data_IF_360598888654
#
_entry.id   IF_360598888654
#
_cell.length_a   1.000
_cell.length_b   1.000
_cell.length_c   1.000
_cell.angle_alpha   90.00
_cell.angle_beta   90.00
_cell.angle_gamma   90.00
#
_symmetry.space_group_name_H-M   'P 1'
#
loop_
_entity.id
_entity.type
_entity.pdbx_description
1 polymer ?
#
# COMPACT_ATOMS: atom_id res chain seq x y z
N UNK A 1 -11.32 12.03 -12.60
CA UNK A 1 -11.18 13.43 -11.84
C UNK A 1 -9.83 13.13 -11.87
N UNK A 2 -8.76 14.26 -11.92
CA UNK A 2 -7.07 14.67 -11.60
C UNK A 2 -7.02 13.81 -10.27
N UNK A 3 -5.98 13.18 -10.44
CA UNK A 3 -5.06 12.64 -9.15
C UNK A 3 -4.30 13.82 -8.53
N UNK A 4 -4.30 13.96 -7.31
CA UNK A 4 -3.24 15.06 -6.35
C UNK A 4 -1.83 14.87 -6.38
N UNK A 5 -0.98 15.69 -6.36
CA UNK A 5 0.54 15.42 -6.03
C UNK A 5 0.87 16.73 -4.98
N UNK A 6 1.28 15.88 -3.74
CA UNK A 6 1.54 14.82 -3.62
C UNK A 6 -0.23 14.10 -3.06
N UNK A 7 -0.09 12.87 -3.01
CA UNK A 7 -1.30 11.97 -3.32
C UNK A 7 -1.87 11.62 -1.10
N UNK A 8 -2.03 12.87 -0.39
CA UNK A 8 -1.79 12.78 0.96
C UNK A 8 -3.49 12.67 1.18
N UNK A 9 -4.31 12.32 0.88
CA UNK A 9 -5.51 12.46 1.48
C UNK A 9 -5.88 14.15 1.87
N UNK A 10 -7.32 13.91 2.79
CA UNK A 10 -7.63 15.07 3.58
C UNK A 10 -6.53 15.20 4.58
N UNK A 11 -6.04 14.22 5.55
CA UNK A 11 -4.67 14.29 6.22
C UNK A 11 -3.79 13.17 6.17
N UNK A 12 -2.80 13.53 6.92
CA UNK A 12 -1.96 12.59 7.26
C UNK A 12 -1.34 12.82 8.46
N UNK A 13 -1.36 11.12 9.66
CA UNK A 13 -0.71 11.48 10.56
C UNK A 13 0.34 12.59 11.27
N UNK A 14 1.17 12.32 9.96
CA UNK A 14 2.48 13.37 10.23
C UNK A 14 2.21 15.06 9.79
N UNK A 15 0.78 14.94 9.26
CA UNK A 15 0.57 16.39 8.63
C UNK A 15 -0.46 16.73 9.27
N UNK A 16 -0.54 17.38 10.34
CA UNK A 16 -1.49 18.26 11.04
C UNK A 16 -1.92 19.30 10.74
N UNK A 17 -1.39 20.36 10.08
CA UNK A 17 -1.86 21.56 9.61
C UNK A 17 -2.81 21.86 8.16
N UNK A 18 -2.69 20.33 7.59
CA UNK A 18 -3.73 20.87 6.41
C UNK A 18 -5.26 20.98 6.89
N UNK A 19 -5.93 21.64 6.94
CA UNK A 19 -7.09 21.62 7.14
C UNK A 19 -7.66 21.72 5.78
N UNK A 20 -8.72 20.70 5.85
CA UNK A 20 -9.39 20.44 4.26
C UNK A 20 -10.85 20.89 4.37
N UNK A 21 -11.33 21.85 4.04
CA UNK A 21 -12.70 21.99 4.48
C UNK A 21 -13.65 20.82 3.06
N UNK A 22 -14.46 20.10 3.73
CA UNK A 22 -15.32 19.16 2.74
C UNK A 22 -16.62 19.35 3.21
N UNK A 23 -17.57 19.74 2.03
CA UNK A 23 -18.54 19.82 2.94
C UNK A 23 -19.48 18.63 2.25
N UNK A 24 -20.50 17.80 2.89
CA UNK A 24 -21.12 16.84 2.22
C UNK A 24 -22.40 17.47 2.39
N UNK A 25 -23.66 16.48 1.18
CA UNK A 25 -25.03 16.86 0.72
C UNK A 25 -25.41 16.04 2.34
N UNK A 26 -27.15 17.05 2.64
CA UNK A 26 -27.40 16.45 4.13
C UNK A 26 -28.16 15.13 3.96
N UNK A 27 -27.73 14.57 2.17
CA UNK A 27 -28.44 13.03 2.26
C UNK A 27 -27.43 12.24 2.66
N UNK A 28 -25.80 12.72 2.57
CA UNK A 28 -24.92 11.84 2.64
C UNK A 28 -24.33 11.80 4.28
N UNK A 29 -24.83 12.88 5.01
CA UNK A 29 -24.53 12.68 6.35
C UNK A 29 -25.13 12.28 7.55
N UNK A 30 -24.02 11.05 8.08
CA UNK A 30 -24.69 10.40 9.49
C UNK A 30 -25.11 9.02 9.14
N UNK A 31 -25.34 8.02 10.22
CA UNK A 31 -25.63 6.70 9.96
C UNK A 31 -26.71 6.96 8.48
N UNK A 32 -26.13 5.02 8.25
CA UNK A 32 -25.07 4.59 7.82
C UNK A 32 -23.62 5.65 7.45
N UNK A 33 -22.87 5.30 8.35
CA UNK A 33 -21.38 5.44 7.80
C UNK A 33 -20.88 4.77 6.42
N UNK A 34 -20.49 5.01 5.83
CA UNK A 34 -20.02 3.96 4.56
C UNK A 34 -18.87 4.35 4.43
N UNK A 35 -17.98 3.66 3.54
CA UNK A 35 -16.61 3.28 3.42
C UNK A 35 -16.26 2.81 2.23
N UNK A 36 -15.84 3.38 0.50
CA UNK A 36 -15.91 2.52 -0.50
C UNK A 36 -14.22 2.84 -0.86
N UNK A 37 -13.35 1.73 -1.16
CA UNK A 37 -12.19 1.69 -1.97
C UNK A 37 -11.94 1.59 -3.28
N UNK A 38 -10.95 2.48 -3.98
CA UNK A 38 -11.04 1.55 -5.52
C UNK A 38 -9.43 2.30 -5.75
N UNK A 39 -8.94 1.70 -6.75
CA UNK A 39 -7.95 1.93 -7.40
C UNK A 39 -7.65 3.52 -8.17
N UNK A 40 -6.84 4.36 -7.19
CA UNK A 40 -6.48 5.52 -7.51
C UNK A 40 -6.14 5.50 -9.15
N UNK A 41 -5.54 4.87 -10.10
CA UNK A 41 -5.74 4.76 -11.46
C UNK A 41 -6.26 4.35 -12.17
N UNK A 42 -7.77 4.25 -11.95
CA UNK A 42 -8.67 4.18 -12.48
C UNK A 42 -9.19 4.69 -13.71
N UNK A 43 -10.01 3.86 -14.77
CA UNK A 43 -9.93 4.06 -16.07
C UNK A 43 -10.86 5.38 -16.03
N UNK A 44 -10.72 6.59 -17.17
CA UNK A 44 -11.27 7.73 -17.46
C UNK A 44 -13.03 7.67 -17.67
N UNK A 45 -13.36 8.55 -16.40
CA UNK A 45 -14.45 8.42 -15.94
C UNK A 45 -15.30 7.57 -14.68
N UNK A 46 -14.05 6.51 -14.56
CA UNK A 46 -14.90 5.95 -13.51
C UNK A 46 -15.15 6.58 -12.31
N UNK A 47 -14.14 7.15 -11.73
CA UNK A 47 -13.76 8.09 -10.45
C UNK A 47 -15.39 9.02 -10.22
N UNK A 48 -15.46 9.88 -11.66
CA UNK A 48 -16.42 10.51 -12.02
C UNK A 48 -17.86 9.59 -12.05
N UNK A 49 -17.43 8.80 -12.10
CA UNK A 49 -19.02 7.86 -12.16
C UNK A 49 -19.87 7.01 -10.68
N UNK A 50 -18.50 6.96 -9.90
CA UNK A 50 -18.60 6.28 -8.54
C UNK A 50 -18.81 7.48 -7.83
N UNK A 51 -18.17 8.27 -7.57
CA UNK A 51 -18.45 9.90 -6.99
C UNK A 51 -20.04 10.42 -7.30
N UNK A 52 -20.48 10.57 -8.74
CA UNK A 52 -22.45 10.66 -8.82
C UNK A 52 -22.93 9.46 -7.82
N UNK A 53 -22.58 8.09 -8.32
CA UNK A 53 -23.21 7.17 -7.50
C UNK A 53 -23.44 7.69 -5.68
N UNK A 54 -22.35 7.67 -5.34
CA UNK A 54 -22.02 7.94 -3.95
C UNK A 54 -22.11 9.78 -3.59
N UNK A 55 -23.39 10.07 -3.68
CA UNK A 55 -23.87 11.15 -3.43
C UNK A 55 -23.02 12.68 -3.66
N UNK A 56 -22.30 12.71 -4.98
CA UNK A 56 -21.55 13.88 -5.49
C UNK A 56 -19.79 13.84 -4.33
N UNK A 57 -19.88 12.88 -3.42
CA UNK A 57 -18.76 12.77 -2.78
C UNK A 57 -17.05 12.82 -3.34
N UNK A 58 -16.36 13.92 -3.32
CA UNK A 58 -14.99 13.76 -3.26
C UNK A 58 -14.17 12.59 -2.95
N UNK A 59 -13.22 12.01 -3.77
CA UNK A 59 -12.59 10.97 -3.37
C UNK A 59 -11.49 11.54 -2.52
N UNK A 60 -11.05 10.74 -1.66
CA UNK A 60 -9.79 10.91 -1.00
C UNK A 60 -8.99 10.24 -1.57
N UNK A 61 -7.75 10.83 -2.32
CA UNK A 61 -6.81 10.02 -2.81
C UNK A 61 -5.36 10.10 -1.86
N UNK A 62 -5.10 8.62 -1.79
CA UNK A 62 -3.81 8.69 -0.86
C UNK A 62 -3.09 7.41 -1.30
N UNK A 63 -2.02 7.78 -1.00
CA UNK A 63 -1.14 6.62 -1.06
C UNK A 63 -0.44 5.99 0.19
N UNK A 64 -0.44 5.02 0.12
CA UNK A 64 0.03 4.24 1.59
C UNK A 64 1.38 4.16 1.93
N UNK A 65 2.30 4.76 0.86
CA UNK A 65 3.91 5.29 1.47
C UNK A 65 4.25 5.89 2.02
N UNK A 66 2.83 7.02 2.66
CA UNK A 66 2.93 8.03 3.73
C UNK A 66 3.21 7.19 4.71
N UNK A 67 2.54 5.44 4.85
CA UNK A 67 2.04 5.04 6.39
C UNK A 67 3.18 3.89 6.32
N UNK A 68 3.16 3.26 5.23
CA UNK A 68 4.09 2.18 5.66
C UNK A 68 5.04 2.24 4.06
N UNK A 69 5.83 0.98 4.22
CA UNK A 69 7.11 0.99 3.78
C UNK A 69 6.93 0.58 1.98
N UNK A 70 5.09 0.10 1.82
CA UNK A 70 4.74 -0.23 0.48
C UNK A 70 3.72 0.37 0.16
N UNK A 71 4.51 1.03 -1.61
CA UNK A 71 3.16 2.72 -1.93
C UNK A 71 2.00 1.81 -2.23
N UNK A 72 0.86 2.29 -2.05
CA UNK A 72 -0.47 2.14 -2.53
C UNK A 72 -1.65 2.50 -2.82
N UNK A 73 -1.28 3.18 -4.22
CA UNK A 73 -2.35 4.68 -4.74
C UNK A 73 -4.05 3.88 -4.31
N UNK A 74 -4.77 4.78 -3.72
CA UNK A 74 -5.92 4.21 -3.55
C UNK A 74 -6.81 5.75 -3.61
N UNK A 75 -7.85 5.27 -4.19
CA UNK A 75 -9.05 6.34 -3.62
C UNK A 75 -9.95 5.72 -3.08
N UNK A 76 -10.66 6.66 -1.23
CA UNK A 76 -11.75 5.91 -0.73
C UNK A 76 -12.75 7.77 -1.00
N UNK A 77 -13.66 6.88 -0.56
CA UNK A 77 -15.21 7.39 -0.86
C UNK A 77 -16.12 7.03 0.57
N UNK A 78 -16.42 8.46 1.21
CA UNK A 78 -16.53 8.19 2.48
C UNK A 78 -17.51 9.64 3.21
N UNK A 79 -18.54 9.12 3.92
CA UNK A 79 -19.13 9.79 4.64
C UNK A 79 -18.54 10.40 6.21
N UNK A 80 -17.48 10.06 6.27
CA UNK A 80 -16.82 10.05 7.51
C UNK A 80 -16.29 10.83 8.19
N UNK A 81 -16.14 11.46 9.44
CA UNK A 81 -15.53 12.60 9.55
C UNK A 81 -14.04 12.36 9.08
N UNK A 82 -13.65 13.44 9.30
CA UNK A 82 -11.99 13.90 8.87
C UNK A 82 -11.25 14.40 9.98
N UNK A 83 -12.10 15.55 10.90
CA UNK A 83 -10.95 15.89 11.61
C UNK A 83 -11.05 14.36 13.08
N UNK A 84 -9.95 14.79 13.90
CA UNK A 84 -9.48 14.23 15.54
C UNK A 84 -9.15 12.26 14.58
N UNK A 85 -8.72 12.05 13.75
CA UNK A 85 -8.24 11.24 13.11
C UNK A 85 -6.77 10.64 14.05
N UNK A 86 -6.60 9.50 14.16
CA UNK A 86 -5.51 9.00 14.95
C UNK A 86 -5.24 7.82 14.37
N UNK A 87 -3.71 7.57 14.05
CA UNK A 87 -3.13 6.40 13.50
C UNK A 87 -3.03 5.54 14.74
N UNK A 88 -3.19 4.27 13.50
CA UNK A 88 -2.97 2.57 14.38
C UNK A 88 -0.98 2.92 15.10
N UNK A 89 -1.54 2.58 16.45
CA UNK A 89 0.28 2.16 17.45
C UNK A 89 0.34 0.59 17.47
N UNK A 90 1.78 0.53 17.69
CA UNK A 90 2.86 0.99 17.12
C UNK A 90 2.65 1.44 15.33
N UNK A 91 3.53 2.44 15.09
CA UNK A 91 3.72 2.94 13.83
C UNK A 91 4.23 2.15 12.69
N UNK A 92 3.89 1.86 11.94
CA UNK A 92 4.49 0.73 11.10
C UNK A 92 5.87 1.50 10.24
N UNK A 93 6.77 1.00 10.02
CA UNK A 93 8.13 0.94 8.88
C UNK A 93 7.43 1.91 7.85
N UNK A 94 7.61 2.96 7.48
CA UNK A 94 8.02 3.52 6.28
C UNK A 94 9.16 3.07 5.21
N UNK A 95 9.98 2.35 5.80
CA UNK A 95 11.52 1.42 5.36
C UNK A 95 11.61 0.41 5.07
N UNK A 96 12.26 -0.21 3.72
CA UNK A 96 12.36 -1.75 3.69
C UNK A 96 13.72 -1.96 4.70
N UNK A 97 14.41 -1.33 5.02
CA UNK A 97 15.34 -1.90 6.00
C UNK A 97 14.68 -1.86 7.41
N UNK A 98 13.86 -0.86 7.62
CA UNK A 98 13.05 -0.83 8.77
C UNK A 98 12.61 -1.92 9.24
N UNK A 99 11.58 -2.00 8.22
CA UNK A 99 10.84 -3.43 8.06
C UNK A 99 11.27 -4.85 8.04
N UNK A 100 12.33 -5.06 7.17
CA UNK A 100 13.35 -5.75 7.38
C UNK A 100 14.56 -5.74 7.22
N UNK A 101 15.94 -5.71 8.74
CA UNK A 101 16.84 -4.98 8.46
C UNK A 101 18.04 -6.48 7.67
N UNK A 102 17.31 -7.39 7.88
CA UNK A 102 18.06 -8.86 7.24
C UNK A 102 18.14 -8.06 5.60
N UNK A 103 17.67 -7.89 5.00
CA UNK A 103 17.90 -7.17 3.64
C UNK A 103 18.84 -6.00 3.28
N UNK A 104 19.54 -5.42 4.25
CA UNK A 104 20.90 -4.46 4.51
C UNK A 104 21.65 -4.82 3.91
N UNK A 105 22.08 -6.30 4.29
CA UNK A 105 23.49 -6.63 4.63
C UNK A 105 23.37 -6.83 2.65
N UNK A 106 22.78 -7.09 1.95
CA UNK A 106 22.55 -8.12 0.88
C UNK A 106 22.84 -6.75 -0.41
N UNK A 107 22.01 -5.67 -0.22
CA UNK A 107 21.23 -4.66 -1.27
C UNK A 107 22.61 -3.48 -1.73
N UNK A 108 22.62 -3.75 -2.76
CA UNK A 108 23.44 -2.67 -3.23
C UNK A 108 23.84 -1.87 -3.50
N UNK A 109 24.90 -0.73 -3.51
CA UNK A 109 24.79 0.86 -3.14
C UNK A 109 24.18 1.31 -4.37
N UNK A 110 23.76 0.54 -5.80
CA UNK A 110 23.09 0.40 -6.86
C UNK A 110 22.10 1.03 -7.14
N UNK A 111 21.53 0.44 -6.01
CA UNK A 111 19.68 -0.10 -5.85
C UNK A 111 19.40 1.17 -5.02
N UNK A 112 18.38 2.24 -5.25
CA UNK A 112 17.96 3.48 -4.24
C UNK A 112 16.83 3.26 -3.61
N UNK A 113 16.55 1.91 -4.18
CA UNK A 113 15.08 1.64 -3.16
C UNK A 113 15.11 1.87 -2.07
N UNK A 114 14.32 2.25 -0.89
CA UNK A 114 13.95 2.50 0.26
C UNK A 114 12.61 2.41 0.42
N UNK A 115 11.57 1.95 -0.38
CA UNK A 115 10.56 1.66 -0.40
C UNK A 115 9.67 1.00 -1.72
N UNK A 116 8.71 -0.32 -1.01
CA UNK A 116 8.46 -0.86 -2.27
C UNK A 116 7.08 -0.68 -2.78
N UNK A 117 6.80 -1.14 -4.09
CA UNK A 117 5.62 -0.96 -4.88
C UNK A 117 4.69 -1.44 -4.65
N UNK A 118 3.59 -0.76 -5.31
CA UNK A 118 2.03 -1.42 -5.31
C UNK A 118 2.38 -3.49 -4.91
N UNK A 119 2.25 -4.03 -3.69
CA UNK A 119 2.39 -5.28 -3.38
C UNK A 119 0.90 -5.46 -4.52
N UNK A 120 1.72 -6.65 -5.59
CA UNK A 120 0.92 -7.64 -6.21
C UNK A 120 0.31 -8.54 -5.81
N UNK A 121 -0.67 -9.47 -7.16
CA UNK A 121 -1.81 -10.47 -6.52
C UNK A 121 -0.90 -12.13 -7.10
N UNK A 122 0.62 -11.85 -7.81
CA UNK A 122 0.97 -12.54 -8.39
C UNK A 122 2.56 -11.94 -7.86
N UNK A 123 4.04 -13.42 -8.21
CA UNK A 123 5.29 -12.94 -8.02
C UNK A 123 5.61 -13.09 -9.04
N UNK A 124 6.81 -13.08 -9.06
CA UNK A 124 7.60 -13.68 -9.93
C UNK A 124 8.36 -15.08 -10.65
N UNK A 125 8.67 -15.68 -11.24
CA UNK A 125 8.94 -16.52 -11.53
C UNK A 125 10.31 -16.87 -10.97
N UNK A 126 10.70 -18.05 -10.54
CA UNK A 126 12.15 -18.24 -10.80
C UNK A 126 12.97 -18.68 -11.73
N UNK A 127 12.68 -18.62 -13.79
CA UNK A 127 13.31 -18.01 -14.30
C UNK A 127 13.57 -16.93 -14.13
N UNK A 128 12.97 -15.67 -13.78
CA UNK A 128 13.54 -14.34 -13.83
C UNK A 128 14.19 -14.17 -12.89
N UNK A 129 14.55 -14.96 -11.26
CA UNK A 129 15.28 -14.54 -10.49
C UNK A 129 16.43 -14.99 -10.80
N UNK A 130 16.66 -16.32 -11.57
CA UNK A 130 18.10 -16.94 -12.03
C UNK A 130 18.65 -15.97 -13.32
N UNK A 131 17.82 -15.85 -14.22
CA UNK A 131 17.95 -14.59 -15.37
C UNK A 131 18.84 -13.75 -14.28
N UNK A 132 18.58 -12.87 -13.92
CA UNK A 132 19.05 -11.86 -12.95
C UNK A 132 20.14 -12.32 -12.33
N UNK A 133 20.60 -13.23 -11.51
CA UNK A 133 21.48 -13.86 -11.49
C UNK A 133 22.58 -14.18 -11.98
N UNK A 134 22.40 -14.64 -13.45
CA UNK A 134 23.30 -14.76 -14.19
C UNK A 134 23.93 -13.56 -14.56
N UNK A 135 23.20 -12.71 -15.17
CA UNK A 135 23.39 -11.35 -15.77
C UNK A 135 24.11 -10.35 -14.56
N UNK A 136 23.73 -10.56 -13.34
CA UNK A 136 24.89 -10.06 -12.50
C UNK A 136 26.10 -11.28 -12.03
N UNK A 137 26.09 -12.45 -12.28
CA UNK A 137 27.23 -13.44 -12.35
C UNK A 137 28.21 -13.21 -13.06
N UNK A 138 27.67 -12.71 -14.55
CA UNK A 138 28.71 -12.38 -15.52
C UNK A 138 29.01 -10.87 -15.75
N UNK A 139 28.89 -9.97 -14.52
CA UNK A 139 29.13 -8.54 -14.62
C UNK A 139 30.43 -8.76 -13.13
N UNK A 140 31.23 -8.10 -13.49
CA UNK A 140 32.56 -8.14 -12.61
C UNK A 140 31.94 -7.30 -11.00
N UNK A 141 32.97 -7.14 -10.57
CA UNK A 141 32.50 -6.83 -9.36
C UNK A 141 31.16 -5.33 -9.21
N UNK A 142 31.12 -4.63 -10.14
CA UNK A 142 30.18 -3.51 -10.28
C UNK A 142 29.80 -4.17 -11.83
N UNK A 143 28.06 -4.00 -11.80
CA UNK A 143 27.61 -4.33 -12.91
C UNK A 143 27.78 -3.20 -13.73
N UNK A 144 27.84 -2.92 -15.56
CA UNK A 144 27.14 -2.23 -15.79
C UNK A 144 25.89 -1.17 -15.71
N UNK A 145 25.92 0.17 -15.89
CA UNK A 145 24.68 0.73 -15.94
C UNK A 145 23.30 0.41 -16.38
N UNK A 146 23.77 -0.78 -17.92
CA UNK A 146 22.71 -1.21 -18.48
C UNK A 146 21.82 -1.98 -17.77
N UNK A 147 22.69 -3.13 -17.50
CA UNK A 147 22.61 -4.04 -15.83
C UNK A 147 21.52 -3.65 -15.04
N UNK A 148 22.73 -2.43 -14.40
CA UNK A 148 22.10 -2.10 -13.20
C UNK A 148 19.98 -1.50 -13.19
N UNK A 149 20.23 -0.92 -14.54
CA UNK A 149 19.08 -0.41 -14.60
C UNK A 149 17.69 -1.93 -15.26
N UNK A 150 18.25 -2.71 -15.67
CA UNK A 150 17.59 -4.18 -16.02
C UNK A 150 16.87 -4.84 -14.57
N UNK A 151 17.97 -4.65 -14.01
CA UNK A 151 17.77 -5.67 -12.59
C UNK A 151 16.71 -4.59 -11.53
N UNK A 152 16.76 -3.52 -11.72
CA UNK A 152 16.57 -2.67 -10.77
C UNK A 152 14.55 -1.80 -11.34
N UNK A 153 14.31 -2.40 -12.70
CA UNK A 153 13.40 -1.96 -13.10
C UNK A 153 12.36 -4.10 -12.73
N UNK A 154 12.87 -4.59 -12.98
CA UNK A 154 12.27 -5.78 -13.02
C UNK A 154 12.18 -5.68 -11.24
N UNK A 155 13.13 -5.38 -10.27
CA UNK A 155 13.07 -5.53 -9.26
C UNK A 155 11.58 -4.58 -8.55
N UNK A 156 11.91 -3.66 -9.59
CA UNK A 156 10.13 -2.59 -8.95
C UNK A 156 9.72 -3.73 -9.33
N UNK A 157 9.69 -3.92 -10.33
CA UNK A 157 7.95 -4.39 -11.44
C UNK A 157 7.33 -5.36 -10.51
N UNK A 158 8.53 -6.69 -9.80
CA UNK A 158 7.68 -7.19 -8.68
C UNK A 158 8.18 -7.48 -7.54
N UNK A 159 8.72 -6.25 -7.06
CA UNK A 159 9.09 -6.26 -5.67
C UNK A 159 10.26 -6.86 -4.86
N UNK A 160 11.21 -7.38 -5.49
CA UNK A 160 12.28 -8.15 -5.51
C UNK A 160 12.97 -7.59 -4.73
N UNK A 161 13.51 -8.34 -3.54
CA UNK A 161 14.32 -7.90 -2.04
C UNK A 161 15.72 -9.18 -2.16
N UNK A 162 16.99 -8.56 -1.81
CA UNK A 162 17.84 -8.75 -2.15
C UNK A 162 18.12 -9.95 -0.89
N UNK A 163 18.50 -11.03 -1.06
CA UNK A 163 18.84 -12.37 -0.10
C UNK A 163 20.00 -12.60 -0.31
N UNK A 164 20.70 -12.78 -1.12
CA UNK A 164 22.36 -13.06 -1.08
C UNK A 164 22.54 -12.38 -1.91
N UNK A 165 24.15 -12.33 -2.39
CA UNK A 165 25.39 -12.34 -2.94
C UNK A 165 24.46 -12.59 -4.67
N UNK A 166 24.17 -11.84 -5.53
CA UNK A 166 23.74 -11.61 -6.74
C UNK A 166 22.44 -12.35 -6.92
N UNK A 167 21.45 -12.62 -5.57
CA UNK A 167 20.55 -13.47 -5.71
C UNK A 167 19.18 -12.16 -5.24
N UNK A 168 17.69 -12.11 -5.85
CA UNK A 168 16.91 -11.80 -5.34
C UNK A 168 15.61 -12.94 -5.18
N UNK A 169 14.72 -12.21 -5.03
CA UNK A 169 13.59 -13.23 -4.02
C UNK A 169 12.56 -12.53 -4.35
N UNK A 170 11.22 -13.23 -4.67
CA UNK A 170 9.86 -12.27 -4.05
C UNK A 170 9.76 -12.44 -2.82
N UNK A 171 9.34 -11.15 -2.37
CA UNK A 171 8.61 -11.50 -0.95
C UNK A 171 7.59 -12.87 -0.28
N UNK A 172 7.82 -13.03 0.60
CA UNK A 172 7.07 -14.37 1.22
C UNK A 172 5.54 -13.63 1.60
N UNK A 173 4.54 -14.67 1.79
CA UNK A 173 3.15 -14.40 2.37
C UNK A 173 3.56 -13.30 3.56
N UNK A 174 3.92 -14.20 4.61
CA UNK A 174 4.54 -13.56 5.55
C UNK A 174 4.57 -11.56 5.84
N UNK A 175 5.62 -11.80 4.86
CA UNK A 175 6.24 -10.20 4.39
C UNK A 175 5.25 -8.58 4.25
N UNK A 176 4.06 -9.72 2.97
CA UNK A 176 3.17 -9.12 2.69
C UNK A 176 1.98 -9.05 3.89
N UNK A 177 1.53 -9.78 4.64
CA UNK A 177 1.04 -9.78 5.44
C UNK A 177 1.61 -8.30 6.87
N UNK A 178 2.97 -8.54 7.25
CA UNK A 178 3.37 -7.52 8.19
C UNK A 178 3.05 -5.96 6.79
N UNK A 179 3.44 -5.60 5.74
CA UNK A 179 3.67 -4.72 4.89
C UNK A 179 1.77 -4.51 4.90
N UNK A 180 1.17 -5.12 5.04
CA UNK A 180 0.06 -4.67 4.81
C UNK A 180 -0.71 -4.23 6.19
N UNK A 181 -0.32 -4.85 7.06
CA UNK A 181 -0.39 -4.61 8.67
C UNK A 181 -1.73 -5.47 9.40
N UNK A 182 -1.89 -6.65 8.45
CA UNK A 182 -2.22 -7.74 9.04
C UNK A 182 -1.48 -8.57 10.31
N UNK A 183 -2.29 -9.31 11.29
CA UNK A 183 -1.34 -10.44 11.91
C UNK A 183 -0.35 -11.35 10.93
N UNK A 184 0.63 -11.64 12.08
CA UNK A 184 1.29 -12.93 11.49
C UNK A 184 1.16 -13.88 11.38
N UNK A 185 0.92 -14.91 10.03
CA UNK A 185 -0.01 -15.78 9.45
C UNK A 185 -1.56 -15.74 9.54
N UNK A 186 -2.20 -14.37 9.07
CA UNK A 186 -3.40 -14.32 8.68
C UNK A 186 -4.08 -15.16 7.65
N UNK A 187 -3.31 -15.49 7.03
CA UNK A 187 -3.73 -16.00 5.83
C UNK A 187 -3.23 -17.46 5.48
N UNK A 188 -2.48 -17.79 6.53
CA UNK A 188 -1.53 -19.49 6.84
C UNK A 188 -2.89 -20.32 6.67
N UNK A 189 -2.42 -21.59 5.76
CA UNK A 189 -3.43 -22.76 5.82
C UNK A 189 -4.49 -22.53 4.65
N UNK A 190 -4.20 -21.46 3.94
CA UNK A 190 -4.29 -21.56 2.06
C UNK A 190 -3.42 -21.84 0.98
N UNK A 191 -3.13 -21.93 0.12
CA UNK A 191 -2.55 -22.15 -0.84
C UNK A 191 -1.64 -21.21 -1.07
N UNK A 192 -0.07 -21.28 -1.55
CA UNK A 192 0.37 -20.14 -1.43
C UNK A 192 0.28 -18.88 -2.34
N UNK A 193 -0.24 -19.66 -3.67
CA UNK A 193 -0.90 -18.66 -4.66
C UNK A 193 -2.01 -17.98 -4.59
N UNK A 194 -2.72 -18.58 -3.48
CA UNK A 194 -3.99 -17.99 -3.32
C UNK A 194 -4.04 -16.91 -1.96
N UNK A 195 -3.24 -17.00 -0.97
CA UNK A 195 -2.35 -15.53 0.05
C UNK A 195 -2.01 -14.59 -1.21
N UNK A 196 -0.68 -14.89 -2.10
CA UNK A 196 -0.32 -13.64 -2.53
C UNK A 196 -1.79 -13.09 -3.39
N UNK A 197 -3.03 -13.26 -3.81
CA UNK A 197 -3.66 -13.18 -4.45
C UNK A 197 -5.51 -12.43 -3.59
N UNK A 198 -4.99 -13.26 -2.69
CA UNK A 198 -5.92 -12.69 -1.64
C UNK A 198 -5.16 -11.11 -0.43
N UNK A 199 -3.70 -11.14 -0.22
CA UNK A 199 -3.32 -10.15 0.17
C UNK A 199 -2.74 -8.52 -0.78
N UNK A 200 -2.51 -9.21 -2.03
CA UNK A 200 -2.19 -8.08 -3.08
C UNK A 200 -3.34 -7.47 -2.67
N UNK A 201 -5.07 -7.72 -3.55
CA UNK A 201 -6.19 -7.38 -3.33
C UNK A 201 -6.67 -6.47 -2.20
N UNK A 202 -5.96 -7.04 -0.85
CA UNK A 202 -6.56 -6.43 0.37
C UNK A 202 -7.03 -4.88 0.76
N UNK A 203 -7.00 -4.91 1.63
CA UNK A 203 -6.55 -3.16 1.95
C UNK A 203 -5.09 -3.16 3.00
N UNK A 204 -4.84 -1.93 2.89
CA UNK A 204 -3.57 -1.69 4.06
C UNK A 204 -4.14 -1.07 5.08
N UNK A 205 -3.94 -2.21 6.21
CA UNK A 205 -4.54 -1.92 7.65
C UNK A 205 -4.45 -0.34 7.77
N UNK A 206 -3.60 0.04 8.19
CA UNK A 206 -2.74 1.00 8.88
C UNK A 206 -3.94 2.44 8.32
N UNK A 207 -3.46 2.63 7.03
CA UNK A 207 -4.89 3.27 5.97
C UNK A 207 -5.93 3.53 6.62
N UNK A 208 -6.57 2.92 6.11
CA UNK A 208 -8.03 2.42 6.45
C UNK A 208 -8.03 2.42 8.20
N UNK A 209 -7.19 2.02 8.80
CA UNK A 209 -7.74 2.09 10.13
C UNK A 209 -7.61 3.97 10.28
N UNK A 210 -6.87 4.57 10.09
CA UNK A 210 -6.92 6.04 10.23
C UNK A 210 -7.54 6.59 9.82
N UNK A 211 -8.34 5.89 8.82
CA UNK A 211 -9.59 6.77 8.39
C UNK A 211 -11.24 6.38 9.06
N UNK A 212 -10.87 5.03 9.72
CA UNK A 212 -11.88 4.79 10.68
C UNK A 212 -11.72 5.35 11.88
N UNK A 213 -10.79 5.58 12.48
CA UNK A 213 -10.23 5.75 13.98
C UNK A 213 -11.46 6.79 14.40
N UNK A 214 -11.85 7.84 14.03
CA UNK A 214 -12.80 9.02 13.82
C UNK A 214 -14.10 7.85 14.81
N UNK A 215 -14.51 7.14 14.63
CA UNK A 215 -15.65 6.31 14.92
C UNK A 215 -15.54 5.41 15.92
N UNK A 216 -14.35 5.65 16.54
CA UNK A 216 -14.09 5.02 17.95
C UNK A 216 -14.39 5.72 19.49
N UNK A 217 -14.64 7.02 19.28
CA UNK A 217 -15.09 7.73 20.60
C UNK A 217 -16.45 8.07 20.05
N UNK A 218 -17.23 7.90 18.64
CA UNK A 218 -18.71 7.82 18.62
C UNK A 218 -19.39 6.58 19.12
N UNK A 219 -18.99 5.74 18.88
CA UNK A 219 -19.53 4.50 18.86
C UNK A 219 -18.29 3.41 20.16
N UNK A 220 -18.95 3.71 21.47
CA UNK A 220 -18.03 2.96 22.56
C UNK A 220 -18.40 1.49 22.83
N UNK A 221 -19.59 1.17 22.86
CA UNK A 221 -19.81 -0.01 23.01
C UNK A 221 -19.99 -0.86 21.54
N UNK A 222 -19.01 -0.32 20.38
CA UNK A 222 -18.95 -1.22 18.95
C UNK A 222 -19.81 -1.06 17.89
N UNK A 223 -20.06 -1.66 17.10
CA UNK A 223 -20.59 -1.00 15.56
C UNK A 223 -21.12 -2.19 15.08
N UNK A 224 -21.93 -2.17 14.35
CA UNK A 224 -22.44 -3.35 13.40
C UNK A 224 -21.86 -2.88 12.10
N UNK A 225 -21.27 -3.87 11.45
CA UNK A 225 -20.63 -3.80 9.93
C UNK A 225 -21.45 -4.52 9.16
N UNK A 226 -21.86 -3.85 8.03
CA UNK A 226 -22.81 -4.68 6.83
C UNK A 226 -21.91 -4.70 5.54
N UNK A 227 -22.03 -5.63 4.75
CA UNK A 227 -21.21 -5.68 3.69
C UNK A 227 -22.31 -5.59 2.49
N UNK A 228 -22.20 -4.50 1.35
CA UNK A 228 -23.46 -4.33 0.40
C UNK A 228 -22.38 -4.63 -1.10
#
# INVERSE_FOLDING_TARGET
MPLPNPMVGFNLPSDRLRSVKRRLSEKAIGPPFFYYENVALAPRGVWRTISRTLYDIEPEFVDSKYLCAAARKRGYIHNLPIDNRSPLLPLPPKNIFKAFPDYERWWPSWDPRRQLNCLLTSVASAKLTERIKYALASSGTLPSPSVQKYVTDECRKWNLVWIGKNKVAPLEPHEMEYLLGFPRDHTRGVCKMERYKALGNSFQVDTVAYHLSVLRDMFPDGINVGYQ
#
